data_IF_419386288657
#
_entry.id   IF_419386288657
#
_cell.length_a   1.000
_cell.length_b   1.000
_cell.length_c   1.000
_cell.angle_alpha   90.00
_cell.angle_beta   90.00
_cell.angle_gamma   90.00
#
_symmetry.space_group_name_H-M   'P 1'
#
loop_
_entity.id
_entity.type
_entity.pdbx_description
1 polymer ?
#
# COMPACT_ATOMS: atom_id res chain seq x y z
N UNK A 1 1.50 -11.93 1.90
CA UNK A 1 1.58 -11.39 2.74
C UNK A 1 2.55 -12.17 3.28
N UNK A 2 3.89 -11.91 3.34
CA UNK A 2 4.67 -12.89 4.88
C UNK A 2 4.28 -13.03 5.65
N UNK A 3 3.98 -14.52 6.14
CA UNK A 3 3.11 -15.20 7.60
C UNK A 3 2.99 -14.47 8.64
N UNK A 4 4.43 -13.69 9.05
CA UNK A 4 4.61 -12.94 10.79
C UNK A 4 3.79 -11.46 10.38
N UNK A 5 4.53 -10.77 9.28
CA UNK A 5 3.83 -9.44 8.68
C UNK A 5 1.80 -9.45 8.82
N UNK A 6 1.32 -10.43 8.10
CA UNK A 6 -0.05 -10.40 8.04
C UNK A 6 -0.19 -11.28 9.46
N UNK A 7 0.18 -11.92 10.35
CA UNK A 7 -0.34 -11.90 11.71
C UNK A 7 -0.52 -10.61 12.37
N UNK A 8 0.65 -9.65 12.62
CA UNK A 8 0.88 -8.64 13.16
C UNK A 8 -0.19 -7.64 12.47
N UNK A 9 -0.55 -7.48 11.33
CA UNK A 9 -1.40 -6.82 10.80
C UNK A 9 -2.72 -6.77 11.14
N UNK A 10 -3.09 -7.83 11.18
CA UNK A 10 -4.45 -8.82 11.71
C UNK A 10 -4.60 -7.99 13.33
N UNK A 11 -3.47 -8.43 14.06
CA UNK A 11 -3.39 -7.80 15.55
C UNK A 11 -4.06 -6.13 15.53
N UNK A 12 -3.27 -5.74 15.07
CA UNK A 12 -3.35 -4.26 15.00
C UNK A 12 -4.96 -3.71 14.50
N UNK A 13 -5.37 -4.33 13.45
CA UNK A 13 -6.61 -4.58 12.94
C UNK A 13 -7.61 -4.46 13.76
N UNK A 14 -7.46 -5.86 14.63
CA UNK A 14 -8.51 -6.36 15.51
C UNK A 14 -8.33 -5.32 16.96
N UNK A 15 -7.13 -4.82 17.06
CA UNK A 15 -6.95 -4.05 18.22
C UNK A 15 -7.61 -3.17 17.98
N UNK A 16 -7.42 -1.99 16.81
CA UNK A 16 -8.56 -1.06 16.53
C UNK A 16 -9.96 -1.72 16.28
N UNK A 17 -10.56 -2.20 16.74
CA UNK A 17 -11.54 -2.73 15.76
C UNK A 17 -12.20 -2.52 14.19
N UNK A 18 -11.24 -2.06 13.31
CA UNK A 18 -10.84 -1.22 12.15
C UNK A 18 -11.17 -2.77 10.88
N UNK A 19 -11.68 -3.87 11.64
CA UNK A 19 -11.99 -4.48 11.02
C UNK A 19 -13.65 -3.97 10.03
N UNK A 20 -13.62 -4.21 8.57
CA UNK A 20 -14.76 -4.15 7.77
C UNK A 20 -14.80 -2.09 7.59
N UNK A 21 -13.72 -1.19 8.32
CA UNK A 21 -13.64 0.06 8.06
C UNK A 21 -12.34 -0.10 7.40
N UNK A 22 -11.10 -0.66 7.42
CA UNK A 22 -10.18 -0.97 6.88
C UNK A 22 -10.33 -2.18 5.78
N UNK A 23 -9.80 -1.82 4.58
CA UNK A 23 -9.93 -3.37 3.88
C UNK A 23 -7.89 -3.56 3.06
N UNK A 24 -7.45 -4.48 3.30
CA UNK A 24 -6.46 -4.68 2.33
C UNK A 24 -7.07 -4.96 1.02
N UNK A 25 -5.85 -3.87 0.00
CA UNK A 25 -6.29 -3.97 -1.43
C UNK A 25 -5.26 -4.69 -2.42
N UNK A 26 -4.18 -4.61 -1.86
CA UNK A 26 -3.02 -5.52 -2.62
C UNK A 26 -1.70 -5.77 -1.53
N UNK A 27 -1.83 -6.98 -1.70
CA UNK A 27 -0.55 -7.92 -0.97
C UNK A 27 0.70 -8.13 -1.66
N UNK A 28 0.93 -9.09 -1.70
CA UNK A 28 2.34 -10.34 -2.61
C UNK A 28 1.72 -9.91 -3.75
N UNK A 29 2.52 -10.07 -4.63
CA UNK A 29 2.56 -9.91 -5.90
C UNK A 29 3.49 -10.16 -6.43
N UNK A 30 3.26 -11.56 -7.56
CA UNK A 30 4.21 -11.85 -8.42
C UNK A 30 5.06 -11.05 -9.86
N UNK A 31 6.26 -11.66 -10.35
CA UNK A 31 6.44 -10.12 -10.94
C UNK A 31 5.92 -10.29 -12.64
N UNK A 32 5.20 -11.66 -12.65
CA UNK A 32 4.38 -11.71 -13.81
C UNK A 32 2.81 -10.53 -13.58
N UNK A 33 2.51 -10.45 -12.14
CA UNK A 33 1.65 -9.40 -11.74
C UNK A 33 1.89 -8.31 -11.94
N UNK A 34 3.40 -7.66 -11.59
CA UNK A 34 3.90 -6.23 -11.62
C UNK A 34 3.68 -6.12 -12.77
N UNK A 35 4.18 -7.13 -13.61
CA UNK A 35 4.45 -6.31 -15.20
C UNK A 35 3.10 -6.29 -15.96
N UNK A 36 2.01 -7.03 -15.79
CA UNK A 36 0.77 -6.67 -16.33
C UNK A 36 0.04 -5.44 -15.67
N UNK A 37 0.05 -5.31 -13.75
CA UNK A 37 -0.10 -3.78 -13.74
C UNK A 37 0.30 -2.66 -14.46
N UNK A 38 2.24 -3.24 -14.53
CA UNK A 38 2.86 -1.85 -15.12
C UNK A 38 2.05 -1.75 -16.38
N UNK A 39 1.73 -2.10 -17.45
CA UNK A 39 1.28 -2.55 -18.97
C UNK A 39 0.16 -1.70 -18.90
N UNK A 40 -1.12 -2.16 -18.04
CA UNK A 40 -2.15 -1.99 -17.92
C UNK A 40 -2.30 -0.45 -17.70
N UNK A 41 -1.25 -0.22 -16.78
CA UNK A 41 -1.50 1.21 -16.25
C UNK A 41 -0.82 2.19 -17.42
N UNK A 42 0.16 1.77 -18.19
CA UNK A 42 0.81 2.34 -18.66
C UNK A 42 -0.29 2.68 -20.27
N UNK A 43 -0.99 1.90 -20.16
CA UNK A 43 -2.27 1.86 -21.55
C UNK A 43 -3.62 2.95 -21.43
N UNK A 44 -4.02 2.81 -19.55
CA UNK A 44 -4.87 3.33 -19.14
C UNK A 44 -4.96 4.76 -18.39
N UNK A 45 -3.23 5.09 -18.05
CA UNK A 45 -3.13 6.01 -17.13
C UNK A 45 -2.21 6.69 -17.87
N UNK A 46 -1.19 6.34 -19.03
CA UNK A 46 -0.35 6.60 -19.89
C UNK A 46 1.05 6.91 -19.08
N UNK A 47 2.28 7.38 -19.23
CA UNK A 47 3.52 7.23 -18.69
C UNK A 47 4.15 7.79 -17.63
N UNK A 48 3.83 9.21 -17.52
CA UNK A 48 4.05 9.89 -16.63
C UNK A 48 3.50 9.73 -15.01
N UNK A 49 1.53 9.26 -15.34
CA UNK A 49 1.22 8.29 -13.93
C UNK A 49 1.72 7.30 -13.62
N UNK A 50 2.07 6.40 -14.16
CA UNK A 50 2.55 4.66 -14.43
C UNK A 50 3.90 5.00 -13.59
N UNK A 51 4.67 5.40 -13.99
CA UNK A 51 6.20 5.83 -14.09
C UNK A 51 6.01 6.34 -12.04
N UNK A 52 4.95 7.34 -11.60
CA UNK A 52 5.01 7.73 -10.46
C UNK A 52 4.40 6.97 -9.66
N UNK A 53 3.24 5.91 -9.82
CA UNK A 53 2.42 5.33 -9.30
C UNK A 53 3.10 3.52 -9.13
N UNK A 54 3.52 3.52 -9.83
CA UNK A 54 3.65 1.52 -10.33
C UNK A 54 5.14 1.84 -10.61
N UNK A 55 5.85 1.20 -9.58
CA UNK A 55 6.96 0.57 -9.97
C UNK A 55 7.30 -0.34 -10.90
N UNK A 56 8.25 -0.52 -11.41
CA UNK A 56 9.02 -1.10 -12.35
C UNK A 56 8.97 -2.45 -11.97
N UNK A 57 9.10 -3.71 -12.68
CA UNK A 57 8.78 -4.97 -12.28
C UNK A 57 10.26 -5.23 -11.55
N UNK A 58 10.27 -6.02 -10.22
CA UNK A 58 11.80 -6.57 -9.45
C UNK A 58 12.01 -5.26 -9.06
N UNK A 59 10.79 -4.09 -8.70
CA UNK A 59 11.40 -2.97 -8.21
C UNK A 59 10.39 -2.61 -6.94
N UNK A 60 9.36 -3.53 -7.34
CA UNK A 60 8.12 -3.33 -6.26
C UNK A 60 8.26 -3.82 -5.34
N UNK A 61 8.12 -3.45 -3.89
CA UNK A 61 8.22 -4.07 -3.01
C UNK A 61 6.82 -5.09 -1.76
N UNK A 62 5.88 -4.94 -3.44
CA UNK A 62 4.64 -5.76 -2.87
C UNK A 62 5.51 -7.50 -3.84
N UNK A 63 6.51 -6.93 -4.41
CA UNK A 63 6.93 -8.81 -5.00
C UNK A 63 8.02 -9.33 -3.43
N UNK A 64 8.14 -8.53 -2.51
CA UNK A 64 8.88 -9.17 -1.12
C UNK A 64 7.88 -9.71 -0.59
N UNK A 65 6.63 -9.66 -0.13
CA UNK A 65 5.56 -10.28 0.47
C UNK A 65 5.51 -9.44 1.66
N UNK A 66 6.28 -8.53 2.24
CA UNK A 66 6.66 -7.04 3.34
C UNK A 66 5.47 -6.35 2.76
N UNK A 67 4.79 -5.83 1.30
CA UNK A 67 4.15 -4.58 1.93
C UNK A 67 2.95 -4.96 1.32
N UNK A 68 1.83 -4.00 2.26
CA UNK A 68 0.47 -4.00 1.66
C UNK A 68 -0.19 -2.59 1.26
N UNK A 69 -1.24 -2.44 0.76
CA UNK A 69 -1.83 -1.15 0.15
C UNK A 69 -3.49 -1.55 1.47
N UNK A 70 -3.37 -0.51 1.54
CA UNK A 70 -4.72 -0.32 2.31
C UNK A 70 -5.46 0.76 2.09
N UNK A 71 -7.17 0.64 2.06
CA UNK A 71 -8.33 1.40 2.22
C UNK A 71 -9.61 1.68 2.57
N UNK A 72 -9.90 3.01 2.91
CA UNK A 72 -11.12 2.59 3.73
C UNK A 72 -12.26 1.86 2.62
N UNK A 73 -12.96 1.17 3.28
CA UNK A 73 -14.29 0.29 2.97
C UNK A 73 -15.22 1.36 2.25
N UNK A 74 -15.07 1.22 0.75
CA UNK A 74 -16.19 1.59 0.17
C UNK A 74 -16.46 1.38 -1.19
N UNK A 75 -17.81 1.39 -1.46
CA UNK A 75 -18.81 0.99 -3.00
C UNK A 75 -17.28 0.37 -3.67
N UNK A 76 -16.20 1.69 -3.96
CA UNK A 76 -15.77 1.81 -4.72
C UNK A 76 -14.25 2.01 -4.33
N UNK A 77 -13.47 1.02 -4.86
CA UNK A 77 -12.28 1.17 -4.34
C UNK A 77 -11.06 1.14 -5.42
N UNK A 78 -10.45 2.26 -5.97
CA UNK A 78 -8.91 2.12 -6.57
C UNK A 78 -8.33 1.60 -6.16
N UNK A 79 -7.95 0.80 -7.26
CA UNK A 79 -6.51 -0.71 -6.69
C UNK A 79 -4.95 0.11 -7.28
N UNK A 80 -5.68 1.72 -7.67
CA UNK A 80 -3.70 1.84 -7.61
C UNK A 80 -3.18 2.90 -7.02
N UNK A 81 -4.55 4.03 -7.05
CA UNK A 81 -4.71 5.08 -5.81
C UNK A 81 -5.41 5.06 -4.70
N UNK A 82 -5.90 4.05 -3.78
CA UNK A 82 -6.77 3.68 -2.72
C UNK A 82 -6.91 4.88 -1.93
N UNK A 83 -8.14 5.04 -1.49
CA UNK A 83 -8.14 5.62 -0.18
C UNK A 83 -8.22 5.83 0.79
N UNK A 84 -6.94 6.57 1.62
CA UNK A 84 -6.70 6.10 3.09
C UNK A 84 -6.32 7.75 3.42
N UNK A 85 -6.46 8.66 3.87
CA UNK A 85 -6.57 9.56 4.65
C UNK A 85 -6.14 9.80 5.86
N UNK A 86 -5.40 10.67 6.54
CA UNK A 86 -4.49 10.68 7.84
C UNK A 86 -5.69 11.43 9.11
N UNK A 87 -6.72 11.05 8.82
CA UNK A 87 -7.60 11.34 9.64
C UNK A 87 -8.77 10.33 10.82
N UNK A 88 -9.04 9.98 11.28
CA UNK A 88 -10.24 9.60 11.69
C UNK A 88 -9.60 7.34 12.42
N UNK A 89 -10.04 6.94 11.91
CA UNK A 89 -9.22 5.12 11.77
C UNK A 89 -8.16 4.77 11.36
N UNK A 90 -7.72 5.78 10.29
CA UNK A 90 -6.63 5.80 9.19
C UNK A 90 -5.17 6.07 10.13
N UNK A 91 -6.10 7.14 10.61
CA UNK A 91 -4.80 7.99 11.83
C UNK A 91 -4.17 7.15 12.69
N UNK A 92 -5.39 6.47 13.44
CA UNK A 92 -4.97 5.28 14.71
C UNK A 92 -4.54 4.57 14.02
N UNK A 93 -4.48 3.74 12.87
CA UNK A 93 -3.68 2.95 12.28
C UNK A 93 -2.43 3.36 11.97
N UNK A 94 -2.19 4.63 11.25
CA UNK A 94 -0.64 5.11 11.31
C UNK A 94 -0.33 4.87 12.62
N UNK A 95 -0.52 5.29 13.54
CA UNK A 95 -0.09 5.30 15.02
C UNK A 95 0.32 4.25 15.76
N UNK A 96 -1.04 3.03 15.59
CA UNK A 96 -0.32 1.94 15.98
C UNK A 96 0.54 1.39 15.08
N UNK A 97 0.33 1.23 13.84
CA UNK A 97 1.15 0.46 12.84
C UNK A 97 2.97 0.41 12.79
N UNK A 98 3.48 1.68 13.24
CA UNK A 98 4.30 2.38 13.37
C UNK A 98 4.79 1.51 15.00
N UNK A 99 4.55 1.60 15.96
CA UNK A 99 5.08 0.43 17.03
C UNK A 99 5.11 -0.98 16.62
N UNK A 100 4.40 -1.26 15.92
CA UNK A 100 4.60 -2.85 15.35
C UNK A 100 5.26 -3.21 14.11
N UNK A 101 5.91 -1.87 13.42
CA UNK A 101 7.09 -2.27 12.20
C UNK A 101 6.10 -2.37 10.88
N UNK A 102 5.15 -1.75 10.74
CA UNK A 102 4.93 -0.63 9.36
C UNK A 102 4.78 0.60 9.56
N UNK A 103 5.75 1.02 8.69
CA UNK A 103 5.79 2.35 7.84
C UNK A 103 5.35 2.67 6.73
N UNK A 104 4.88 3.50 6.90
CA UNK A 104 4.45 4.58 5.19
C UNK A 104 5.77 4.69 4.42
N UNK A 105 5.55 3.93 3.48
CA UNK A 105 7.23 3.80 2.81
C UNK A 105 7.08 4.81 2.02
N UNK A 106 6.15 5.87 1.22
CA UNK A 106 5.93 6.59 0.41
C UNK A 106 5.79 7.91 0.51
N UNK A 107 6.19 8.67 1.68
CA UNK A 107 5.67 9.86 2.29
C UNK A 107 6.14 11.29 1.60
N UNK A 108 5.04 11.93 1.22
CA UNK A 108 5.25 13.32 0.33
C UNK A 108 6.72 13.93 0.69
N UNK A 109 7.16 14.27 1.33
CA UNK A 109 8.53 14.47 1.64
C UNK A 109 9.76 13.98 1.31
N UNK A 110 9.96 12.42 0.63
CA UNK A 110 10.72 11.75 0.23
C UNK A 110 10.71 10.96 -1.39
N UNK A 111 9.80 11.82 -1.91
CA UNK A 111 9.43 11.37 -3.45
C UNK A 111 11.04 11.74 -3.95
N UNK A 112 11.49 12.58 -4.24
CA UNK A 112 12.83 12.81 -4.07
C UNK A 112 13.97 11.80 -4.56
N UNK A 113 13.80 11.25 -3.08
CA UNK A 113 14.56 9.73 -2.56
C UNK A 113 14.01 8.47 -3.59
N UNK A 114 12.69 8.26 -3.26
CA UNK A 114 11.85 6.86 -3.68
C UNK A 114 11.96 7.18 -5.06
N UNK A 115 11.79 8.05 -5.29
CA UNK A 115 10.86 7.74 -6.80
C UNK A 115 9.96 7.86 -7.32
N UNK A 116 9.20 7.40 -6.56
CA UNK A 116 7.93 7.17 -6.14
C UNK A 116 6.94 8.42 -5.41
N UNK A 117 5.67 8.79 -6.12
CA UNK A 117 4.99 9.62 -5.77
C UNK A 117 4.13 9.31 -4.58
N UNK A 118 3.55 10.40 -3.35
CA UNK A 118 3.12 10.21 -2.24
C UNK A 118 2.39 9.30 -2.56
N UNK A 119 1.79 8.00 -1.47
CA UNK A 119 1.35 7.18 -1.14
C UNK A 119 0.74 6.82 0.08
N UNK A 120 -0.26 7.72 0.57
CA UNK A 120 -0.57 7.67 1.57
C UNK A 120 -1.12 5.97 1.82
N UNK A 121 -1.79 5.47 1.25
CA UNK A 121 -2.01 3.90 1.49
C UNK A 121 -0.79 2.66 1.51
N UNK A 122 0.09 2.79 1.04
CA UNK A 122 1.67 1.81 1.63
C UNK A 122 2.21 2.09 2.45
N UNK A 123 1.95 0.41 2.65
CA UNK A 123 3.20 0.41 4.20
C UNK A 123 4.21 -0.95 4.23
N UNK A 124 4.86 -0.51 4.37
CA UNK A 124 6.12 -1.66 4.47
C UNK A 124 6.51 -2.29 5.51
N UNK A 125 5.80 -3.45 5.88
CA UNK A 125 6.94 -4.25 7.34
C UNK A 125 8.14 -4.28 7.17
N UNK A 126 9.20 -3.70 8.68
CA UNK A 126 10.19 -3.85 8.38
C UNK A 126 10.44 -4.87 10.16
#
# INVERSE_FOLDING_TARGET
MEAKAAEILRYILNELEAEGQIVPVSGLRSREEQVQIYTDSMKENGRVFTEKYVALPDHSEHQTGLAIDLALCEKKIDFIRPHFPYDGICKAFREKALRYGFIERYPSEKEAITKIAWEPWHFRYV
#
